data_IF_380172455407
#
_entry.id   IF_380172455407
#
_cell.length_a   1.000
_cell.length_b   1.000
_cell.length_c   1.000
_cell.angle_alpha   90.00
_cell.angle_beta   90.00
_cell.angle_gamma   90.00
#
_symmetry.space_group_name_H-M   'P 1'
#
loop_
_entity.id
_entity.type
_entity.pdbx_description
1 polymer ?
#
# COMPACT_ATOMS: atom_id res chain seq x y z
N UNK A 1 8.67 -12.71 7.77
CA UNK A 1 9.36 -12.10 8.08
C UNK A 1 9.04 -10.90 7.40
N UNK A 2 9.30 -9.78 7.98
CA UNK A 2 9.66 -8.61 6.94
C UNK A 2 10.53 -7.76 6.23
N UNK A 3 11.11 -8.30 5.23
CA UNK A 3 12.29 -7.39 4.79
C UNK A 3 12.36 -6.17 4.21
N UNK A 4 12.64 -5.20 4.76
CA UNK A 4 12.63 -3.81 3.98
C UNK A 4 13.82 -3.66 2.62
N UNK A 5 13.18 -2.80 2.09
CA UNK A 5 14.41 -2.61 0.74
C UNK A 5 14.99 -1.77 1.08
N UNK A 6 16.72 -2.35 0.99
CA UNK A 6 17.77 -1.36 0.88
C UNK A 6 17.88 0.38 0.61
N UNK A 7 18.39 1.13 1.44
CA UNK A 7 18.21 2.34 1.83
C UNK A 7 19.33 2.85 0.02
N UNK A 8 18.87 3.74 -0.64
CA UNK A 8 18.64 4.16 -2.13
C UNK A 8 18.68 3.08 -3.01
N UNK A 9 17.99 1.73 -2.88
CA UNK A 9 18.12 1.03 -3.89
C UNK A 9 16.43 0.41 -4.78
N UNK A 10 16.28 1.61 -5.74
CA UNK A 10 14.83 1.84 -6.17
C UNK A 10 14.39 0.55 -7.06
N UNK A 11 15.58 -0.01 -7.18
CA UNK A 11 15.83 -1.71 -8.24
C UNK A 11 15.28 -2.71 -7.25
N UNK A 12 15.12 -2.71 -5.71
CA UNK A 12 14.81 -3.68 -5.02
C UNK A 12 13.26 -3.34 -4.77
N UNK A 13 12.48 -2.32 -5.45
CA UNK A 13 10.99 -2.27 -5.63
C UNK A 13 10.25 -2.19 -7.04
N UNK A 14 11.34 -2.18 -8.09
CA UNK A 14 10.87 -1.89 -9.40
C UNK A 14 9.50 -2.67 -9.78
N UNK A 15 8.62 -3.42 -9.68
CA UNK A 15 7.65 -4.26 -9.51
C UNK A 15 6.52 -2.82 -8.98
N UNK A 16 6.77 -2.41 -7.88
CA UNK A 16 5.75 -1.45 -7.04
C UNK A 16 6.06 -0.15 -7.45
N UNK A 17 6.59 -0.06 -8.53
CA UNK A 17 7.41 1.22 -8.61
C UNK A 17 6.32 1.52 -9.76
N UNK A 18 6.39 0.20 -10.76
CA UNK A 18 5.91 -0.12 -12.08
C UNK A 18 4.67 0.35 -11.64
N UNK A 19 4.12 -0.50 -10.80
CA UNK A 19 2.48 -0.79 -10.17
C UNK A 19 1.82 1.02 -9.80
N UNK A 20 2.81 1.46 -8.99
CA UNK A 20 2.60 3.04 -9.23
C UNK A 20 2.14 3.50 -10.59
N UNK A 21 3.05 3.98 -11.57
CA UNK A 21 2.91 4.28 -12.62
C UNK A 21 1.59 3.86 -13.50
N UNK A 22 1.52 2.62 -13.38
CA UNK A 22 0.12 1.87 -14.10
C UNK A 22 -1.01 2.91 -13.06
N UNK A 23 -0.77 2.50 -11.92
CA UNK A 23 -2.24 3.45 -11.60
C UNK A 23 -2.69 4.62 -11.81
N UNK A 24 -1.63 5.62 -11.73
CA UNK A 24 -1.41 6.93 -12.57
C UNK A 24 -1.96 7.15 -13.52
N UNK A 25 -1.58 6.85 -14.59
CA UNK A 25 -1.73 6.92 -15.72
C UNK A 25 -3.19 6.42 -15.91
N UNK A 26 -3.62 5.14 -15.78
CA UNK A 26 -4.66 4.51 -15.47
C UNK A 26 -5.88 5.15 -15.23
N UNK A 27 -5.74 5.76 -13.48
CA UNK A 27 -6.77 6.05 -12.64
C UNK A 27 -6.56 7.72 -12.67
N UNK A 28 -5.38 8.06 -11.80
CA UNK A 28 -5.56 9.46 -11.75
C UNK A 28 -5.21 10.76 -13.27
N UNK A 29 -4.63 10.29 -13.78
CA UNK A 29 -4.59 10.78 -15.48
C UNK A 29 -6.23 10.80 -16.08
N UNK A 30 -7.01 9.66 -16.03
CA UNK A 30 -8.32 9.85 -15.89
C UNK A 30 -9.52 10.98 -15.07
N UNK A 31 -9.63 11.11 -14.05
CA UNK A 31 -9.49 11.72 -12.95
C UNK A 31 -9.10 13.33 -13.54
N UNK A 32 -8.09 13.37 -13.69
CA UNK A 32 -7.42 14.45 -13.87
C UNK A 32 -8.07 15.58 -14.13
N UNK A 33 -9.60 15.58 -15.14
CA UNK A 33 -10.25 17.11 -15.21
C UNK A 33 -11.53 17.20 -14.60
N UNK A 34 -11.48 16.05 -13.23
CA UNK A 34 -13.16 15.75 -12.53
C UNK A 34 -12.80 16.92 -11.63
N UNK A 35 -13.47 17.60 -11.02
CA UNK A 35 -13.32 17.94 -9.54
C UNK A 35 -14.77 17.73 -8.17
N UNK A 36 -13.94 17.22 -7.35
CA UNK A 36 -14.70 16.57 -6.32
C UNK A 36 -15.00 17.41 -5.32
N UNK A 37 -16.04 17.30 -4.36
CA UNK A 37 -16.28 18.32 -3.54
C UNK A 37 -16.04 17.55 -2.29
N UNK A 38 -15.82 16.21 -2.10
CA UNK A 38 -15.41 15.54 -0.66
C UNK A 38 -14.78 14.49 -1.11
N UNK A 39 -14.19 13.90 -0.31
CA UNK A 39 -12.98 12.40 -0.34
C UNK A 39 -13.96 11.38 -0.81
N UNK A 40 -14.88 11.38 -0.32
CA UNK A 40 -15.68 10.50 -0.80
C UNK A 40 -16.33 10.32 -1.90
N UNK A 41 -16.31 10.97 -2.38
CA UNK A 41 -16.72 10.84 -3.78
C UNK A 41 -15.27 10.78 -4.89
N UNK A 42 -14.13 11.26 -4.49
CA UNK A 42 -13.13 10.79 -4.85
C UNK A 42 -12.50 9.30 -5.20
N UNK A 43 -12.88 8.88 -3.86
CA UNK A 43 -12.77 7.41 -3.49
C UNK A 43 -13.48 6.77 -4.17
N UNK A 44 -14.44 6.72 -4.41
CA UNK A 44 -15.87 6.59 -4.97
C UNK A 44 -15.31 6.23 -6.24
N UNK A 45 -15.30 7.11 -7.02
CA UNK A 45 -14.59 7.18 -8.27
C UNK A 45 -13.54 6.73 -8.85
N UNK A 46 -12.35 6.40 -7.46
CA UNK A 46 -11.14 5.71 -8.02
C UNK A 46 -11.77 4.40 -7.52
N UNK A 47 -12.70 3.94 -6.93
CA UNK A 47 -12.93 2.85 -6.63
C UNK A 47 -13.71 1.72 -7.76
N UNK A 48 -14.51 2.82 -8.48
CA UNK A 48 -14.63 2.34 -10.32
C UNK A 48 -13.37 1.75 -10.98
N UNK A 49 -13.03 2.67 -10.81
CA UNK A 49 -12.11 2.76 -11.83
C UNK A 49 -10.80 1.62 -12.15
N UNK A 50 -10.83 1.59 -10.29
CA UNK A 50 -9.83 0.27 -9.41
C UNK A 50 -10.44 -0.95 -10.25
N UNK A 51 -11.83 -1.34 -9.80
CA UNK A 51 -12.38 -2.17 -10.71
C UNK A 51 -11.91 -2.75 -12.20
N UNK A 52 -12.66 -1.63 -12.93
CA UNK A 52 -11.92 -2.03 -14.28
C UNK A 52 -10.27 -2.30 -14.31
N UNK A 53 -9.59 -1.50 -14.15
CA UNK A 53 -8.23 -1.85 -14.05
C UNK A 53 -7.89 -3.41 -13.84
N UNK A 54 -8.62 -3.45 -12.42
CA UNK A 54 -8.42 -5.20 -12.33
C UNK A 54 -9.10 -6.21 -13.70
N UNK A 55 -10.05 -5.89 -13.78
CA UNK A 55 -10.77 -6.72 -14.75
C UNK A 55 -10.31 -6.26 -16.36
N UNK A 56 -9.23 -5.54 -16.39
CA UNK A 56 -8.41 -5.69 -17.84
C UNK A 56 -7.57 -7.10 -18.45
N UNK A 57 -7.47 -7.29 -19.74
CA UNK A 57 -7.45 -8.50 -19.65
C UNK A 57 -5.20 -8.26 -19.95
N UNK A 58 -4.75 -9.23 -19.35
CA UNK A 58 -3.18 -9.50 -19.77
C UNK A 58 -2.91 -9.15 -21.26
N UNK A 59 -2.02 -8.59 -21.11
CA UNK A 59 -1.35 -8.46 -22.74
C UNK A 59 -0.58 -9.67 -23.58
N UNK A 60 0.08 -10.46 -22.57
CA UNK A 60 1.19 -11.33 -22.87
C UNK A 60 0.31 -12.37 -22.35
N UNK A 61 -0.53 -12.65 -21.29
CA UNK A 61 -0.82 -13.72 -20.69
C UNK A 61 -2.50 -14.02 -20.51
N UNK A 62 -3.23 -15.63 -20.30
CA UNK A 62 -4.69 -15.48 -20.37
C UNK A 62 -5.21 -14.90 -18.55
N UNK A 63 -6.29 -14.41 -19.06
CA UNK A 63 -6.78 -13.47 -17.92
C UNK A 63 -6.52 -12.29 -17.42
N UNK A 64 -6.74 -12.28 -16.39
CA UNK A 64 -6.98 -11.10 -15.96
C UNK A 64 -6.44 -10.95 -14.03
N UNK A 65 -5.98 -9.80 -13.74
CA UNK A 65 -5.82 -9.13 -12.40
C UNK A 65 -6.31 -9.92 -11.33
N UNK A 66 -7.71 -9.93 -11.82
CA UNK A 66 -9.24 -10.37 -10.91
C UNK A 66 -9.32 -11.34 -10.67
N UNK A 67 -8.91 -12.29 -12.07
CA UNK A 67 -8.88 -13.78 -11.95
C UNK A 67 -8.10 -14.34 -10.97
N UNK A 68 -6.85 -13.87 -11.39
CA UNK A 68 -5.49 -14.88 -11.02
C UNK A 68 -5.70 -14.29 -9.45
N UNK A 69 -6.00 -13.27 -8.81
CA UNK A 69 -6.18 -13.18 -7.57
C UNK A 69 -7.17 -14.06 -6.92
N UNK A 70 -8.27 -13.84 -7.55
CA UNK A 70 -9.54 -15.08 -6.96
C UNK A 70 -8.96 -16.80 -6.98
N UNK A 71 -8.12 -17.26 -7.82
CA UNK A 71 -7.56 -18.59 -8.01
C UNK A 71 -6.70 -18.96 -7.31
N UNK A 72 -5.45 -17.98 -7.39
CA UNK A 72 -4.14 -18.28 -7.18
C UNK A 72 -4.04 -17.65 -5.47
N UNK A 73 -4.09 -16.49 -5.22
CA UNK A 73 -3.52 -15.64 -4.21
C UNK A 73 -4.45 -15.61 -3.00
N UNK A 74 -5.78 -15.48 -3.45
CA UNK A 74 -7.32 -15.69 -2.09
C UNK A 74 -6.81 -17.12 -1.57
N UNK A 75 -7.00 -18.23 -2.35
CA UNK A 75 -6.55 -19.42 -1.73
C UNK A 75 -5.47 -19.32 -0.63
N UNK A 76 -4.23 -19.18 -0.98
CA UNK A 76 -3.17 -19.08 -0.52
C UNK A 76 -2.93 -18.06 0.90
N UNK A 77 -3.81 -17.12 1.03
CA UNK A 77 -3.85 -16.33 2.35
C UNK A 77 -3.99 -16.74 2.92
N UNK A 78 -3.87 -16.56 4.26
CA UNK A 78 -4.43 -17.09 6.06
C UNK A 78 -5.25 -16.16 6.48
N UNK A 79 -5.57 -16.61 7.81
CA UNK A 79 -7.13 -15.26 8.51
C UNK A 79 -5.78 -14.12 8.45
N UNK A 80 -6.90 -13.19 8.74
CA UNK A 80 -6.23 -12.06 9.02
C UNK A 80 -6.17 -12.04 10.32
N UNK A 81 -5.25 -11.02 11.26
CA UNK A 81 -4.58 -11.08 12.69
C UNK A 81 -5.57 -10.60 13.15
N UNK A 82 -6.17 -11.19 14.58
CA UNK A 82 -7.32 -10.96 15.55
C UNK A 82 -7.31 -9.26 15.86
N UNK A 83 -5.69 -8.86 16.27
CA UNK A 83 -5.42 -7.63 15.91
C UNK A 83 -5.29 -6.81 14.79
N UNK A 84 -5.60 -5.27 14.46
CA UNK A 84 -5.34 -4.55 13.58
C UNK A 84 -3.85 -4.28 13.64
N UNK A 85 -3.22 -4.08 13.00
CA UNK A 85 -2.23 -3.71 13.22
C UNK A 85 -1.69 -2.05 13.48
N UNK A 86 -0.89 -1.69 14.51
CA UNK A 86 -0.56 -0.42 15.14
C UNK A 86 0.71 0.47 14.39
N UNK A 87 0.17 1.59 14.18
CA UNK A 87 1.49 2.27 13.74
C UNK A 87 2.50 2.79 14.86
N UNK A 88 3.42 1.85 14.94
CA UNK A 88 4.45 2.15 16.22
C UNK A 88 5.91 2.76 15.26
N UNK A 89 6.06 3.54 16.24
CA UNK A 89 7.78 4.18 15.78
C UNK A 89 8.91 3.54 16.97
N UNK A 90 9.54 3.23 16.59
CA UNK A 90 10.61 2.46 17.71
C UNK A 90 11.74 3.33 17.37
N UNK A 91 12.18 3.32 18.91
CA UNK A 91 13.73 4.53 18.99
C UNK A 91 14.33 4.14 19.91
N UNK A 92 15.58 3.97 19.39
CA UNK A 92 16.47 3.59 20.25
C UNK A 92 16.45 4.49 21.48
N UNK A 93 16.01 4.56 22.60
CA UNK A 93 16.98 5.17 23.82
C UNK A 93 17.79 5.31 25.04
N UNK A 94 18.22 6.17 25.34
CA UNK A 94 18.94 5.81 26.61
C UNK A 94 18.50 6.01 27.81
N UNK A 95 18.25 4.96 28.53
CA UNK A 95 17.89 5.24 29.89
C UNK A 95 18.90 5.93 30.97
N UNK A 96 17.73 7.13 31.43
CA UNK A 96 19.00 8.58 32.61
C UNK A 96 19.09 6.92 33.66
N UNK A 97 19.94 7.44 34.49
CA UNK A 97 19.93 7.70 36.36
C UNK A 97 19.31 7.57 36.89
N UNK A 98 17.98 8.18 36.41
CA UNK A 98 16.48 7.86 37.15
C UNK A 98 15.66 6.95 36.97
N UNK A 99 15.82 5.86 35.91
CA UNK A 99 15.20 5.34 35.00
C UNK A 99 14.06 5.68 34.19
N UNK A 100 14.12 7.27 34.35
CA UNK A 100 13.39 7.40 32.92
C UNK A 100 13.69 7.26 31.30
N UNK A 101 13.30 7.47 30.66
CA UNK A 101 13.86 7.68 28.99
C UNK A 101 12.95 8.89 28.47
N UNK A 102 13.91 9.70 27.78
CA UNK A 102 13.28 10.69 26.92
C UNK A 102 13.23 10.39 25.68
N UNK A 103 11.84 10.53 25.67
CA UNK A 103 11.52 10.50 24.06
C UNK A 103 10.82 11.67 23.49
N UNK A 104 11.16 12.59 23.09
CA UNK A 104 10.69 14.14 22.44
C UNK A 104 10.27 14.88 23.06
N UNK A 105 11.17 14.90 24.37
CA UNK A 105 10.51 16.10 25.48
C UNK A 105 10.01 15.32 26.59
N UNK A 106 9.18 14.16 26.28
CA UNK A 106 8.81 13.44 27.37
C UNK A 106 9.10 12.12 28.02
N UNK A 107 9.04 12.01 29.17
CA UNK A 107 9.71 10.79 30.06
C UNK A 107 8.72 9.92 30.14
N UNK A 108 8.75 8.85 29.90
CA UNK A 108 8.78 7.67 30.34
C UNK A 108 8.84 6.46 31.13
#
# INVERSE_FOLDING_TARGET
AILPARPRKPQDKAKVEVGVQVVERWILARLRHQVFFTLSALNLAVAELLVELNARPFKKLPGHRREWFETLDRPALGPLPEQPFEVARFKVCRVNIDYHVDIDGHYY
#
